data_IF_669315550595
#
_entry.id   IF_669315550595
#
_cell.length_a   1.000
_cell.length_b   1.000
_cell.length_c   1.000
_cell.angle_alpha   90.00
_cell.angle_beta   90.00
_cell.angle_gamma   90.00
#
_symmetry.space_group_name_H-M   'P 1'
#
loop_
_entity.id
_entity.type
_entity.pdbx_description
1 polymer ?
#
# COMPACT_ATOMS: atom_id res chain seq x y z
N UNK A 1 33.29 -11.55 29.44
CA UNK A 1 32.50 -13.24 29.79
C UNK A 1 32.55 -13.64 28.65
N UNK A 2 32.27 -14.97 28.61
CA UNK A 2 32.21 -15.78 27.86
C UNK A 2 30.99 -16.15 27.32
N UNK A 3 29.86 -15.06 27.26
CA UNK A 3 28.81 -15.08 27.15
C UNK A 3 28.18 -15.03 25.38
N UNK A 4 29.09 -14.65 24.87
CA UNK A 4 29.19 -14.72 23.30
C UNK A 4 29.91 -15.95 22.64
N UNK A 5 30.46 -16.65 23.48
CA UNK A 5 30.97 -17.97 22.93
C UNK A 5 30.26 -18.84 22.13
N UNK A 6 30.48 -19.42 20.93
CA UNK A 6 30.45 -19.49 19.36
C UNK A 6 31.40 -20.83 19.02
N UNK A 7 31.14 -22.18 18.97
CA UNK A 7 31.52 -23.51 18.50
C UNK A 7 31.12 -23.29 16.95
N UNK A 8 32.58 -23.58 15.99
CA UNK A 8 32.31 -23.31 14.57
C UNK A 8 33.32 -24.79 14.25
N UNK A 9 32.68 -25.79 13.26
CA UNK A 9 33.49 -26.36 12.72
C UNK A 9 34.35 -26.32 11.58
N UNK A 10 35.54 -26.56 11.33
CA UNK A 10 36.40 -26.21 10.21
C UNK A 10 36.35 -27.12 9.25
N UNK A 11 36.44 -26.93 7.77
CA UNK A 11 36.40 -27.36 7.07
C UNK A 11 37.31 -27.85 6.04
N UNK A 12 37.99 -29.29 5.55
CA UNK A 12 38.93 -29.21 5.38
C UNK A 12 39.41 -28.97 4.05
N UNK A 13 40.25 -28.34 3.34
CA UNK A 13 40.19 -27.82 1.94
C UNK A 13 41.64 -28.80 1.54
N UNK A 14 41.10 -28.45 -0.19
CA UNK A 14 41.96 -29.53 -1.06
C UNK A 14 43.42 -29.78 -1.04
N UNK A 15 43.66 -28.49 -0.37
CA UNK A 15 45.64 -28.46 0.09
C UNK A 15 45.79 -29.20 1.50
N UNK A 16 45.00 -29.48 2.29
CA UNK A 16 44.99 -30.31 3.27
C UNK A 16 44.68 -29.70 4.64
N UNK A 17 45.11 -28.23 4.32
CA UNK A 17 44.23 -27.29 5.65
C UNK A 17 42.96 -26.92 6.12
N UNK A 18 42.87 -26.91 7.14
CA UNK A 18 41.35 -26.73 7.72
C UNK A 18 40.87 -24.85 7.75
N UNK A 19 39.86 -24.71 7.37
CA UNK A 19 39.37 -23.11 7.03
C UNK A 19 38.42 -23.47 7.72
N UNK A 20 38.02 -22.18 8.48
CA UNK A 20 36.52 -22.14 9.28
C UNK A 20 36.30 -19.98 9.36
N UNK A 21 35.10 -19.59 8.95
CA UNK A 21 34.89 -18.75 8.59
C UNK A 21 33.82 -17.95 9.86
N UNK A 22 34.52 -16.88 10.73
CA UNK A 22 33.67 -16.65 11.74
C UNK A 22 33.04 -15.01 11.58
N UNK A 23 31.64 -15.41 11.67
CA UNK A 23 30.93 -13.91 11.53
C UNK A 23 30.39 -13.06 12.87
N UNK A 24 31.03 -11.63 12.84
CA UNK A 24 30.56 -11.16 13.71
C UNK A 24 29.32 -11.07 13.97
N UNK A 25 28.62 -11.29 13.08
CA UNK A 25 26.95 -11.45 13.58
C UNK A 25 26.58 -12.38 14.61
N UNK A 26 27.00 -13.77 14.02
CA UNK A 26 27.33 -15.17 15.18
C UNK A 26 27.28 -14.18 16.87
N UNK A 27 28.66 -13.36 16.76
CA UNK A 27 28.50 -12.79 18.40
C UNK A 27 28.13 -11.05 18.67
N UNK A 28 26.82 -11.30 18.88
CA UNK A 28 25.36 -10.20 18.29
C UNK A 28 26.26 -8.73 17.87
N UNK A 29 27.42 -9.09 16.93
CA UNK A 29 27.68 -7.88 16.14
C UNK A 29 28.96 -7.13 16.89
N UNK A 30 29.76 -7.61 18.04
CA UNK A 30 30.44 -6.99 18.57
C UNK A 30 31.83 -6.73 18.35
N UNK A 31 32.14 -5.88 18.51
CA UNK A 31 33.29 -4.94 18.18
C UNK A 31 34.37 -4.98 19.41
N UNK A 32 36.14 -5.43 19.26
CA UNK A 32 36.91 -5.65 19.87
C UNK A 32 37.85 -6.44 19.80
N UNK A 33 38.32 -7.32 21.19
CA UNK A 33 39.24 -8.51 20.76
C UNK A 33 38.48 -9.65 21.03
N UNK A 34 38.25 -10.39 19.91
CA UNK A 34 38.04 -12.18 20.03
C UNK A 34 39.13 -12.76 19.50
N UNK A 35 38.84 -13.82 20.83
CA UNK A 35 39.77 -14.57 21.40
C UNK A 35 39.01 -15.90 20.50
N UNK A 36 40.51 -16.59 19.92
CA UNK A 36 39.99 -17.90 19.24
C UNK A 36 40.57 -19.03 19.43
N UNK A 37 39.86 -20.16 20.20
CA UNK A 37 41.12 -21.30 20.90
C UNK A 37 40.45 -22.54 19.50
N UNK A 38 41.61 -23.43 19.06
CA UNK A 38 41.29 -24.27 18.67
C UNK A 38 41.64 -25.86 19.08
N UNK A 39 40.54 -26.37 18.78
CA UNK A 39 40.73 -27.97 19.61
C UNK A 39 40.39 -28.95 18.37
N UNK A 40 41.52 -29.91 18.67
CA UNK A 40 41.00 -31.24 17.74
C UNK A 40 39.84 -32.11 18.87
N UNK A 41 39.16 -32.40 18.49
CA UNK A 41 38.33 -33.53 18.69
C UNK A 41 38.88 -34.93 18.11
N UNK A 42 39.04 -35.42 19.29
CA UNK A 42 39.70 -37.17 19.09
C UNK A 42 38.90 -38.32 18.92
N UNK A 43 39.15 -39.11 18.30
CA UNK A 43 38.09 -40.74 18.12
C UNK A 43 37.13 -40.86 19.26
N UNK A 44 37.92 -40.46 20.70
CA UNK A 44 36.96 -41.19 21.74
C UNK A 44 36.47 -39.88 22.31
N UNK A 45 36.31 -38.74 21.62
CA UNK A 45 35.40 -37.64 21.87
C UNK A 45 36.13 -36.37 22.38
N UNK A 46 37.04 -36.78 23.20
CA UNK A 46 37.99 -35.88 23.90
C UNK A 46 38.17 -34.76 23.50
N UNK A 47 38.29 -33.71 23.77
CA UNK A 47 38.76 -32.33 22.77
C UNK A 47 39.84 -32.18 23.45
N UNK A 48 41.58 -31.77 22.73
CA UNK A 48 42.61 -31.29 23.14
C UNK A 48 43.12 -29.76 22.42
N UNK A 49 43.50 -28.81 23.41
CA UNK A 49 43.63 -27.64 23.20
C UNK A 49 44.95 -27.58 22.07
N UNK A 50 44.93 -27.31 20.71
CA UNK A 50 46.13 -27.26 20.11
C UNK A 50 46.61 -25.68 19.94
N UNK A 51 45.96 -24.41 20.39
CA UNK A 51 46.30 -23.07 19.98
C UNK A 51 45.09 -21.93 20.25
N UNK A 52 45.40 -21.29 20.61
CA UNK A 52 44.88 -19.62 20.89
C UNK A 52 45.36 -18.59 20.13
N UNK A 53 44.62 -17.33 20.04
CA UNK A 53 44.96 -16.56 18.99
C UNK A 53 43.97 -15.77 19.35
N UNK A 54 44.20 -14.01 18.78
CA UNK A 54 43.21 -13.13 19.59
C UNK A 54 43.32 -12.36 17.99
N UNK A 55 41.76 -11.54 17.84
CA UNK A 55 42.08 -10.55 16.77
C UNK A 55 40.98 -9.50 16.66
N UNK A 56 41.40 -8.35 16.36
CA UNK A 56 40.75 -6.78 16.75
C UNK A 56 39.37 -6.79 15.65
N UNK A 57 38.30 -7.21 16.02
CA UNK A 57 37.16 -6.72 14.86
C UNK A 57 36.96 -5.48 15.17
N UNK A 58 36.85 -4.78 14.34
CA UNK A 58 36.33 -3.17 13.89
C UNK A 58 35.40 -3.37 12.61
N UNK A 59 34.49 -2.86 12.84
CA UNK A 59 33.49 -2.03 11.73
C UNK A 59 34.03 -1.19 11.24
N UNK A 60 35.10 -1.28 9.93
CA UNK A 60 35.35 0.20 9.27
C UNK A 60 33.93 0.46 8.41
N UNK A 61 33.33 1.79 9.11
CA UNK A 61 32.40 2.99 8.95
C UNK A 61 31.01 2.03 9.52
N UNK A 62 31.34 1.70 11.23
CA UNK A 62 29.47 1.38 11.96
C UNK A 62 29.35 2.56 11.59
N UNK A 63 28.03 2.38 10.63
CA UNK A 63 27.31 3.57 9.89
C UNK A 63 25.93 3.25 11.86
N UNK A 64 26.67 4.48 12.86
CA UNK A 64 25.52 4.69 13.93
C UNK A 64 24.51 4.98 13.72
N UNK A 65 23.94 5.95 13.18
CA UNK A 65 23.13 6.61 12.59
C UNK A 65 22.25 5.90 11.08
N UNK A 66 21.09 5.98 11.23
CA UNK A 66 20.13 5.96 9.99
C UNK A 66 19.96 6.63 8.64
N UNK A 67 20.55 6.48 7.66
CA UNK A 67 20.40 6.69 6.62
C UNK A 67 19.09 6.88 5.62
N UNK A 68 18.82 7.89 5.17
CA UNK A 68 17.95 7.88 4.36
C UNK A 68 18.24 8.69 3.14
N UNK A 69 17.47 7.98 1.90
CA UNK A 69 17.54 8.72 0.32
C UNK A 69 16.40 8.72 -0.52
N UNK A 70 16.77 9.42 -1.65
CA UNK A 70 16.06 9.18 -2.97
C UNK A 70 16.46 8.57 -3.92
N UNK A 71 16.02 7.57 -4.51
CA UNK A 71 16.60 6.59 -5.76
C UNK A 71 15.38 6.33 -6.93
N UNK A 72 15.94 5.49 -7.74
CA UNK A 72 15.17 5.31 -9.04
C UNK A 72 13.68 6.32 -9.28
N UNK A 73 14.34 8.15 -9.60
CA UNK A 73 13.24 9.01 -9.39
C UNK A 73 12.65 8.57 -11.62
N UNK A 74 11.84 7.91 -11.48
CA UNK A 74 11.07 8.12 -13.07
C UNK A 74 9.98 9.26 -13.13
N UNK A 75 10.13 10.13 -13.34
CA UNK A 75 9.90 11.89 -13.54
C UNK A 75 8.40 11.39 -14.48
N UNK A 76 8.28 10.49 -15.87
CA UNK A 76 7.74 10.36 -16.46
C UNK A 76 6.23 9.24 -16.02
N UNK A 77 7.16 8.41 -15.42
CA UNK A 77 5.94 7.48 -14.82
C UNK A 77 5.30 8.03 -13.10
N UNK A 78 6.07 9.25 -12.85
CA UNK A 78 5.75 9.49 -11.58
C UNK A 78 5.91 9.06 -10.08
N UNK A 79 7.20 8.65 -10.32
CA UNK A 79 7.31 7.57 -9.47
C UNK A 79 8.65 7.89 -8.80
N UNK A 80 9.08 7.49 -7.70
CA UNK A 80 10.80 7.55 -7.20
C UNK A 80 10.37 6.21 -5.45
N UNK A 81 11.90 5.65 -5.47
CA UNK A 81 11.85 5.00 -4.34
C UNK A 81 12.45 5.63 -3.29
N UNK A 82 12.32 5.64 -1.77
CA UNK A 82 12.62 5.92 -0.63
C UNK A 82 13.84 4.91 0.10
N UNK A 83 14.57 5.10 0.26
CA UNK A 83 15.76 4.40 0.76
C UNK A 83 15.57 4.21 2.52
N UNK A 84 15.47 3.53 2.97
CA UNK A 84 15.98 3.83 4.74
C UNK A 84 16.56 2.52 5.29
N UNK A 85 17.76 2.63 5.15
CA UNK A 85 19.06 2.34 5.76
C UNK A 85 18.94 1.96 7.81
N UNK A 86 19.01 1.11 7.80
CA UNK A 86 18.83 0.65 9.48
C UNK A 86 20.42 0.92 9.57
N UNK A 87 21.15 1.62 10.59
CA UNK A 87 22.58 0.86 10.97
C UNK A 87 22.64 0.20 11.76
N UNK A 88 23.76 -1.02 11.26
CA UNK A 88 24.16 -1.71 12.02
C UNK A 88 24.14 -2.05 13.64
N UNK A 89 24.25 -0.84 14.18
CA UNK A 89 25.04 -0.67 15.50
C UNK A 89 23.87 0.65 16.05
N UNK A 90 23.06 0.82 15.27
CA UNK A 90 21.96 2.28 15.56
C UNK A 90 20.87 1.79 16.31
N UNK A 91 19.90 1.86 16.83
CA UNK A 91 18.64 2.09 17.03
C UNK A 91 17.89 1.43 15.61
N UNK A 92 17.17 0.02 16.81
CA UNK A 92 16.15 -1.05 15.94
C UNK A 92 15.29 0.17 15.64
N UNK A 93 15.12 -0.05 14.14
CA UNK A 93 13.91 0.53 13.54
C UNK A 93 12.85 -0.71 13.52
N UNK A 94 11.37 0.51 14.18
CA UNK A 94 10.05 -0.51 14.04
C UNK A 94 8.63 -0.20 13.13
N UNK A 95 9.06 1.14 12.75
CA UNK A 95 8.04 1.51 11.35
C UNK A 95 9.19 2.68 10.80
N UNK A 96 8.59 3.24 9.66
CA UNK A 96 8.89 4.02 8.78
C UNK A 96 7.63 4.50 8.31
N UNK A 97 7.70 5.77 8.51
CA UNK A 97 6.65 6.44 7.76
C UNK A 97 7.19 7.44 6.60
N UNK A 98 6.38 7.47 5.41
CA UNK A 98 7.19 8.66 4.31
C UNK A 98 6.08 9.38 4.41
N UNK A 99 5.98 10.86 4.83
CA UNK A 99 4.99 11.82 4.22
C UNK A 99 5.46 12.56 2.53
N UNK A 100 4.87 12.89 2.00
CA UNK A 100 5.39 13.17 0.17
C UNK A 100 3.97 14.31 0.10
N UNK A 101 4.45 15.73 -0.60
CA UNK A 101 3.34 16.80 -1.65
C UNK A 101 4.03 17.65 -2.08
N UNK A 102 3.02 17.79 -3.24
CA UNK A 102 3.63 18.55 -4.35
C UNK A 102 2.60 20.10 -4.43
N UNK A 103 1.83 19.78 -3.27
CA UNK A 103 1.12 21.39 -3.46
C UNK A 103 1.49 21.81 -1.98
N UNK A 104 1.06 23.52 -2.42
CA UNK A 104 1.08 24.08 -1.07
C UNK A 104 0.20 23.59 0.17
N UNK A 105 0.66 24.20 1.38
CA UNK A 105 -0.01 24.03 2.67
C UNK A 105 -0.38 22.65 2.57
N UNK A 106 0.64 21.67 1.74
CA UNK A 106 0.52 19.75 2.09
C UNK A 106 -0.96 19.62 1.71
N UNK A 107 -1.55 20.20 0.78
CA UNK A 107 -3.07 20.05 0.41
C UNK A 107 -3.40 18.47 -0.73
N UNK A 108 -2.06 17.43 -1.14
CA UNK A 108 -2.58 16.62 -1.52
C UNK A 108 -1.20 15.52 -0.71
N UNK A 109 -0.81 15.94 0.71
CA UNK A 109 -0.13 15.62 1.02
C UNK A 109 -0.56 13.71 1.78
N UNK A 110 0.27 13.25 1.30
CA UNK A 110 -0.02 11.43 1.47
C UNK A 110 1.21 11.17 2.23
N UNK A 111 0.26 9.63 3.27
CA UNK A 111 1.38 9.17 4.19
C UNK A 111 1.37 7.76 3.50
N UNK A 112 2.91 6.82 3.30
CA UNK A 112 3.36 5.70 3.45
C UNK A 112 3.68 5.56 4.33
N UNK A 113 3.31 4.17 4.74
CA UNK A 113 3.60 3.65 5.90
C UNK A 113 4.12 1.85 5.76
N UNK A 114 5.24 1.60 6.36
CA UNK A 114 5.56 0.09 6.54
C UNK A 114 6.60 -0.75 7.78
N UNK A 115 6.43 -1.19 8.20
CA UNK A 115 7.13 -1.67 8.75
C UNK A 115 8.90 -2.33 8.21
N UNK A 116 10.14 -2.40 8.73
CA UNK A 116 10.95 -2.54 8.24
C UNK A 116 11.75 -3.87 7.70
N UNK A 117 12.07 -4.08 6.60
CA UNK A 117 12.22 -5.21 5.70
C UNK A 117 13.69 -5.63 6.12
N UNK A 118 14.16 -5.97 6.86
CA UNK A 118 15.73 -6.20 7.42
C UNK A 118 16.54 -4.89 7.55
N UNK A 119 17.80 -4.70 7.18
CA UNK A 119 18.59 -3.34 7.09
C UNK A 119 18.36 -2.72 6.04
N UNK A 120 17.79 -2.90 5.15
CA UNK A 120 17.73 -1.70 3.95
C UNK A 120 15.84 -2.13 4.11
N UNK A 121 15.74 -0.61 3.81
CA UNK A 121 13.84 -0.67 3.54
C UNK A 121 13.55 0.09 2.46
N UNK A 122 12.67 -0.16 1.93
CA UNK A 122 12.49 0.70 0.28
C UNK A 122 11.00 1.16 0.43
N UNK A 123 10.68 2.43 0.11
CA UNK A 123 9.58 2.89 0.29
C UNK A 123 8.67 3.70 -1.11
N UNK A 124 7.72 2.92 -2.09
CA UNK A 124 7.81 3.39 -3.23
C UNK A 124 6.39 4.54 -3.33
N UNK A 125 7.18 5.91 -3.95
CA UNK A 125 6.35 7.24 -3.60
C UNK A 125 5.61 6.94 -4.77
N UNK A 126 4.65 7.22 -5.27
CA UNK A 126 3.76 7.25 -6.78
C UNK A 126 3.30 8.65 -6.58
N UNK A 127 3.37 9.41 -7.94
CA UNK A 127 2.20 10.24 -7.94
C UNK A 127 0.75 10.29 -8.59
N UNK A 128 0.32 8.86 -8.39
CA UNK A 128 -0.90 8.43 -8.47
C UNK A 128 -1.58 8.62 -7.38
N UNK A 129 -1.02 8.73 -6.05
CA UNK A 129 -1.47 8.88 -4.70
C UNK A 129 -1.69 10.56 -4.16
N UNK A 130 -1.13 11.34 -5.59
CA UNK A 130 -1.37 12.75 -5.39
C UNK A 130 -1.87 13.20 -6.42
N UNK A 131 -2.85 12.96 -6.81
CA UNK A 131 -3.67 13.08 -8.09
C UNK A 131 -3.11 13.20 -9.81
N UNK A 132 -1.63 12.34 -9.48
CA UNK A 132 -0.83 12.62 -10.76
C UNK A 132 -0.18 14.44 -11.18
N UNK A 133 -0.14 15.07 -10.21
CA UNK A 133 0.22 16.55 -10.02
C UNK A 133 1.15 16.35 -10.44
N UNK A 134 1.96 17.48 -11.34
CA UNK A 134 3.10 17.61 -12.30
C UNK A 134 3.65 18.54 -10.77
N UNK A 135 4.90 18.69 -10.62
CA UNK A 135 5.34 19.06 -10.05
C UNK A 135 6.92 18.57 -8.71
N UNK A 136 7.18 19.98 -7.84
CA UNK A 136 8.35 19.12 -6.76
C UNK A 136 7.58 18.62 -5.74
N UNK A 137 7.60 17.34 -5.42
CA UNK A 137 7.53 16.49 -4.15
C UNK A 137 8.51 16.45 -3.08
N UNK A 138 8.11 17.01 -2.19
CA UNK A 138 8.35 17.51 -0.85
C UNK A 138 8.44 16.23 -0.31
N UNK A 139 9.34 15.45 0.44
CA UNK A 139 9.21 14.20 1.10
C UNK A 139 9.83 14.26 2.47
N UNK A 140 9.30 14.04 3.35
CA UNK A 140 10.07 13.56 4.72
C UNK A 140 9.88 12.44 5.53
N UNK A 141 10.78 11.93 6.13
CA UNK A 141 10.62 10.40 6.36
C UNK A 141 10.98 10.38 7.68
N UNK A 142 9.91 9.75 8.93
CA UNK A 142 9.86 9.58 9.98
C UNK A 142 10.62 8.53 10.30
N UNK A 143 10.97 7.80 11.06
CA UNK A 143 11.49 6.66 11.75
C UNK A 143 11.22 6.29 12.80
N UNK A 144 10.29 5.33 13.43
CA UNK A 144 9.62 5.16 14.44
C UNK A 144 11.06 4.00 15.43
N UNK A 145 11.45 4.61 15.92
CA UNK A 145 12.22 3.25 17.28
C UNK A 145 11.68 2.44 18.10
N UNK A 146 12.46 1.23 18.32
CA UNK A 146 11.34 -0.01 19.60
C UNK A 146 11.98 0.76 20.68
N UNK A 147 12.57 1.62 21.16
CA UNK A 147 12.93 2.26 22.18
C UNK A 147 11.67 3.57 22.26
N UNK A 148 10.81 4.02 21.33
CA UNK A 148 10.02 4.81 21.66
C UNK A 148 10.49 5.88 21.14
N UNK A 149 10.97 6.44 20.51
CA UNK A 149 11.93 7.35 19.65
C UNK A 149 11.72 7.53 18.41
N UNK A 150 11.60 8.94 18.06
CA UNK A 150 11.00 9.25 16.70
C UNK A 150 12.56 10.24 15.97
N UNK A 151 12.85 9.63 14.81
CA UNK A 151 14.06 11.18 13.93
C UNK A 151 12.90 11.00 12.60
N UNK A 152 12.96 12.58 12.52
CA UNK A 152 12.59 12.76 11.44
C UNK A 152 13.75 13.23 10.48
N UNK A 153 13.64 12.87 9.30
CA UNK A 153 14.36 13.35 7.92
C UNK A 153 13.95 14.24 6.87
N UNK A 154 14.49 15.36 6.52
CA UNK A 154 13.73 15.87 5.37
C UNK A 154 14.84 15.57 4.08
N UNK A 155 14.25 15.09 2.72
CA UNK A 155 15.06 14.31 1.74
C UNK A 155 14.85 15.74 0.73
N UNK A 156 14.32 16.68 1.07
CA UNK A 156 14.44 18.33 -0.08
C UNK A 156 13.06 17.47 -0.85
N UNK A 157 13.20 18.20 -2.36
CA UNK A 157 12.20 18.07 -3.27
C UNK A 157 12.64 16.74 -4.69
N UNK A 158 11.49 16.09 -5.16
CA UNK A 158 12.17 15.64 -6.09
C UNK A 158 11.07 16.13 -7.20
N UNK A 159 11.58 16.06 -8.19
CA UNK A 159 10.40 16.84 -9.81
C UNK A 159 9.91 15.45 -10.04
N UNK A 160 8.90 15.49 -10.22
CA UNK A 160 7.58 14.34 -11.17
C UNK A 160 6.72 15.57 -12.13
N UNK A 161 7.04 14.52 -13.27
CA UNK A 161 6.40 15.38 -14.34
C UNK A 161 5.79 14.12 -14.74
N UNK A 162 4.85 13.57 -13.77
CA UNK A 162 4.02 12.16 -14.62
C UNK A 162 3.31 12.72 -15.89
N UNK A 163 4.02 11.67 -17.04
CA UNK A 163 3.10 11.62 -18.10
C UNK A 163 2.15 10.72 -17.75
N UNK A 164 0.91 10.90 -17.82
CA UNK A 164 0.26 9.69 -17.81
C UNK A 164 0.38 8.62 -19.09
N UNK A 165 1.12 7.52 -18.60
CA UNK A 165 1.07 6.51 -19.63
C UNK A 165 -0.10 5.46 -19.79
N UNK A 166 -1.24 5.83 -20.21
CA UNK A 166 -1.87 5.49 -20.88
C UNK A 166 -1.33 4.19 -21.30
N UNK A 167 -1.40 3.07 -21.32
CA UNK A 167 -1.17 2.14 -22.29
C UNK A 167 -1.85 2.28 -23.60
N UNK A 168 -1.47 3.11 -24.66
CA UNK A 168 -1.80 3.69 -25.97
C UNK A 168 -2.64 2.77 -27.00
N UNK A 169 -2.25 0.71 -26.47
CA UNK A 169 -3.40 -0.04 -26.93
C UNK A 169 -4.63 0.29 -26.97
N UNK A 170 -5.50 0.60 -25.59
CA UNK A 170 -6.10 0.93 -25.31
C UNK A 170 -7.67 1.64 -25.25
N UNK A 171 -7.08 3.17 -25.07
CA UNK A 171 -7.53 4.17 -24.89
C UNK A 171 -7.22 5.21 -25.40
N UNK A 172 -7.25 6.01 -26.83
CA UNK A 172 -7.06 7.71 -26.45
C UNK A 172 -8.32 8.21 -25.92
N UNK A 173 -8.07 9.23 -24.83
CA UNK A 173 -8.82 10.31 -24.67
C UNK A 173 -8.12 10.97 -24.24
N UNK A 174 -8.23 12.38 -25.33
CA UNK A 174 -8.18 13.86 -24.52
C UNK A 174 -8.36 13.52 -23.04
N UNK A 175 -6.98 14.24 -22.55
CA UNK A 175 -7.34 15.09 -20.97
C UNK A 175 -8.47 15.92 -20.83
N UNK A 176 -9.02 14.99 -20.49
CA UNK A 176 -10.04 16.24 -19.89
C UNK A 176 -10.33 15.79 -18.41
N UNK A 177 -10.05 17.20 -17.61
CA UNK A 177 -10.78 17.14 -16.45
C UNK A 177 -12.03 16.56 -15.81
N UNK A 178 -12.44 15.89 -16.68
CA UNK A 178 -13.98 15.40 -16.78
C UNK A 178 -14.05 14.79 -14.98
N UNK A 179 -15.63 15.35 -14.26
CA UNK A 179 -15.87 14.58 -13.40
C UNK A 179 -15.79 13.08 -13.26
N UNK A 180 -16.01 12.43 -14.28
CA UNK A 180 -15.92 10.90 -14.41
C UNK A 180 -14.52 10.48 -14.05
N UNK A 181 -13.26 11.08 -14.70
CA UNK A 181 -11.49 10.38 -14.69
C UNK A 181 -11.79 11.15 -13.10
N UNK A 182 -11.47 11.93 -12.38
CA UNK A 182 -11.74 12.32 -10.94
C UNK A 182 -11.75 11.22 -10.54
N UNK A 183 -13.26 10.67 -10.32
CA UNK A 183 -13.46 9.20 -9.87
C UNK A 183 -13.46 8.46 -9.86
N UNK A 184 -12.83 8.11 -11.14
CA UNK A 184 -12.24 6.85 -11.41
C UNK A 184 -10.51 6.83 -10.83
N UNK A 185 -10.15 7.97 -10.81
CA UNK A 185 -8.43 8.46 -10.11
C UNK A 185 -8.55 8.41 -8.92
N UNK A 186 -9.95 8.85 -8.25
CA UNK A 186 -10.00 9.24 -6.64
C UNK A 186 -10.07 7.42 -5.83
N UNK A 187 -11.16 6.32 -6.94
CA UNK A 187 -11.16 5.34 -6.30
C UNK A 187 -10.38 4.26 -6.49
N UNK A 188 -9.10 4.80 -7.87
CA UNK A 188 -7.50 3.72 -7.80
C UNK A 188 -6.78 4.05 -6.93
N UNK A 189 -6.63 5.70 -6.27
CA UNK A 189 -6.05 5.71 -5.15
C UNK A 189 -5.95 5.12 -3.94
N UNK A 190 -7.32 4.50 -3.54
CA UNK A 190 -7.59 3.55 -2.55
C UNK A 190 -7.42 2.39 -2.95
N UNK A 191 -6.70 1.42 -4.04
CA UNK A 191 -6.66 0.15 -4.05
C UNK A 191 -5.78 -0.42 -2.93
N UNK A 192 -6.10 -1.42 -2.36
CA UNK A 192 -4.81 -1.60 -1.64
C UNK A 192 -5.41 -1.77 0.12
N UNK A 193 -6.43 -0.40 0.33
CA UNK A 193 -6.86 0.00 1.66
C UNK A 193 -7.45 -1.43 2.09
N UNK A 194 -6.96 -1.71 3.75
CA UNK A 194 -7.72 -2.55 3.77
C UNK A 194 -8.13 -2.34 5.02
N UNK A 195 -9.46 -3.03 5.58
CA UNK A 195 -10.12 -2.57 6.77
C UNK A 195 -9.51 -2.90 7.84
N UNK A 196 -9.57 -2.40 8.82
CA UNK A 196 -9.07 -2.24 10.45
C UNK A 196 -7.69 -1.23 10.67
N UNK A 197 -7.35 -1.03 9.15
CA UNK A 197 -5.84 0.27 8.77
C UNK A 197 -6.58 1.38 9.48
N UNK A 198 -5.39 2.49 9.53
CA UNK A 198 -5.56 3.63 9.49
C UNK A 198 -6.04 4.56 8.22
N UNK A 199 -5.64 3.84 6.93
CA UNK A 199 -6.56 4.13 5.44
C UNK A 199 -8.10 4.42 5.66
N UNK A 200 -8.77 2.68 6.31
CA UNK A 200 -9.65 2.42 6.57
C UNK A 200 -10.39 3.49 7.17
N UNK A 201 -9.98 3.87 8.84
CA UNK A 201 -10.21 4.73 9.76
C UNK A 201 -10.99 5.73 9.26
N UNK A 202 -9.91 6.44 8.14
CA UNK A 202 -9.59 7.68 7.30
C UNK A 202 -10.98 7.77 6.78
N UNK A 203 -11.37 6.85 5.82
CA UNK A 203 -12.61 6.36 5.10
C UNK A 203 -13.96 6.12 5.99
N UNK A 204 -13.71 5.81 6.92
CA UNK A 204 -15.24 6.36 7.60
C UNK A 204 -15.49 7.66 8.15
N UNK A 205 -13.74 8.50 8.78
CA UNK A 205 -14.24 9.30 9.46
C UNK A 205 -14.30 10.19 8.44
N UNK A 206 -14.28 10.71 6.98
CA UNK A 206 -14.60 10.94 6.00
C UNK A 206 -16.36 11.21 5.34
N UNK A 207 -16.37 9.98 5.34
CA UNK A 207 -17.80 9.77 5.14
C UNK A 207 -18.74 10.14 6.73
N UNK A 208 -18.00 10.36 7.33
CA UNK A 208 -19.01 10.41 8.92
C UNK A 208 -19.12 12.26 8.49
N UNK A 209 -17.69 12.60 8.35
CA UNK A 209 -17.90 14.30 8.71
C UNK A 209 -18.89 15.33 7.57
N UNK A 210 -19.24 14.69 6.50
CA UNK A 210 -20.61 15.42 5.90
C UNK A 210 -21.74 15.07 6.44
N UNK A 211 -22.60 16.09 7.39
CA UNK A 211 -24.13 16.29 7.40
C UNK A 211 -25.11 16.35 6.13
N UNK A 212 -26.49 16.26 6.57
CA UNK A 212 -27.04 15.34 7.67
C UNK A 212 -26.13 13.65 7.00
N UNK A 213 -26.28 12.69 8.12
CA UNK A 213 -25.61 11.36 7.75
C UNK A 213 -27.36 10.73 7.46
N UNK A 214 -26.76 9.67 5.96
CA UNK A 214 -27.91 8.37 5.63
C UNK A 214 -28.45 8.07 7.07
N UNK A 215 -29.53 7.96 6.97
CA UNK A 215 -30.65 7.05 7.89
C UNK A 215 -30.44 7.72 9.43
N UNK A 216 -29.39 8.78 9.74
CA UNK A 216 -28.81 9.40 10.72
C UNK A 216 -27.76 8.48 11.47
N UNK A 217 -27.26 7.75 10.80
CA UNK A 217 -26.30 6.42 11.28
C UNK A 217 -24.92 7.26 10.72
N UNK A 218 -23.92 7.10 12.18
CA UNK A 218 -22.50 7.07 11.72
C UNK A 218 -21.95 5.82 11.92
N UNK A 219 -21.52 5.55 10.61
CA UNK A 219 -20.74 4.15 10.46
C UNK A 219 -19.60 3.74 11.00
N UNK A 220 -19.34 2.52 11.16
CA UNK A 220 -18.23 2.62 12.17
C UNK A 220 -17.44 1.54 11.56
N UNK A 221 -16.42 1.30 11.55
CA UNK A 221 -15.39 0.40 11.38
C UNK A 221 -15.15 -0.82 11.06
N UNK A 222 -16.48 -1.75 11.90
CA UNK A 222 -16.61 -2.59 11.93
C UNK A 222 -17.75 -3.46 11.26
N UNK A 223 -18.32 -2.48 10.37
CA UNK A 223 -19.64 -1.97 9.55
C UNK A 223 -19.41 -2.65 8.11
N UNK A 224 -19.92 -3.16 7.36
CA UNK A 224 -19.81 -3.40 5.97
C UNK A 224 -19.00 -1.98 5.07
N UNK A 225 -18.16 -1.90 4.74
CA UNK A 225 -18.09 -0.76 4.08
C UNK A 225 -17.94 -0.31 2.19
N UNK A 226 -18.46 -1.56 1.65
CA UNK A 226 -18.31 -1.13 0.24
C UNK A 226 -18.94 -0.09 -0.28
N UNK A 227 -20.24 0.22 0.43
CA UNK A 227 -21.00 1.54 0.03
C UNK A 227 -20.52 2.88 0.30
N UNK A 228 -19.76 2.63 1.19
CA UNK A 228 -19.55 3.90 2.12
C UNK A 228 -17.96 3.99 1.19
N UNK A 229 -17.46 3.09 0.88
CA UNK A 229 -16.11 3.46 -0.17
C UNK A 229 -17.26 4.19 -1.44
N UNK A 230 -17.69 3.40 -2.28
CA UNK A 230 -18.45 4.66 -3.06
C UNK A 230 -19.21 5.50 -3.14
N UNK A 231 -19.61 5.86 -2.15
CA UNK A 231 -20.21 7.41 -1.33
C UNK A 231 -18.90 7.93 -0.89
N UNK A 232 -18.04 7.71 -0.49
CA UNK A 232 -16.86 8.49 -0.12
C UNK A 232 -15.53 9.20 -1.28
N UNK A 233 -15.53 8.20 -1.97
CA UNK A 233 -15.25 8.41 -3.76
C UNK A 233 -16.05 9.69 -4.32
N UNK A 234 -16.90 10.00 -4.76
CA UNK A 234 -18.38 11.29 -4.69
C UNK A 234 -17.69 12.25 -3.74
N UNK A 235 -18.00 11.87 -2.88
CA UNK A 235 -17.73 12.73 -1.42
C UNK A 235 -16.69 13.89 -1.88
N UNK A 236 -15.61 12.82 -2.01
CA UNK A 236 -14.09 13.67 -1.44
C UNK A 236 -13.95 14.11 -3.13
N UNK A 237 -14.87 14.11 -4.12
CA UNK A 237 -14.98 14.48 -5.44
C UNK A 237 -15.55 15.94 -5.53
N UNK A 238 -16.05 15.91 -4.60
CA UNK A 238 -17.30 16.81 -4.35
C UNK A 238 -18.49 16.69 -5.40
N UNK A 239 -18.68 15.51 -6.04
CA UNK A 239 -19.86 15.10 -6.92
C UNK A 239 -21.14 13.87 -6.16
N UNK A 240 -20.95 14.53 -5.12
CA UNK A 240 -22.17 13.20 -4.36
C UNK A 240 -23.21 13.76 -4.66
N UNK A 241 -23.74 14.53 -5.01
CA UNK A 241 -25.07 14.85 -6.07
C UNK A 241 -25.46 14.33 -7.36
N UNK A 242 -24.54 13.91 -8.28
CA UNK A 242 -24.26 12.81 -9.27
C UNK A 242 -25.20 11.46 -8.51
N UNK A 243 -24.95 11.08 -7.30
CA UNK A 243 -25.51 9.41 -6.78
C UNK A 243 -25.70 9.23 -5.42
N UNK A 244 -26.21 10.50 -5.00
CA UNK A 244 -26.49 10.56 -3.29
C UNK A 244 -25.40 10.43 -2.70
N UNK A 245 -26.30 9.91 -1.41
CA UNK A 245 -24.90 9.43 0.07
C UNK A 245 -26.23 8.14 0.42
N UNK A 246 -25.25 6.97 0.84
CA UNK A 246 -25.43 6.73 1.39
C UNK A 246 -24.20 5.23 2.07
N UNK A 247 -24.87 4.01 2.95
CA UNK A 247 -24.11 3.15 3.33
C UNK A 247 -24.45 1.74 3.63
N UNK A 248 -25.35 1.97 2.33
CA UNK A 248 -26.54 0.31 2.55
C UNK A 248 -27.13 0.24 0.63
N UNK A 249 -26.45 -0.53 -0.06
CA UNK A 249 -26.31 -0.57 -1.44
C UNK A 249 -28.02 -0.48 -1.97
N UNK A 250 -29.06 -1.56 -1.11
CA UNK A 250 -30.30 -1.60 -1.71
C UNK A 250 -30.81 0.07 -1.94
N UNK A 251 -30.75 0.65 -0.86
CA UNK A 251 -31.08 2.03 0.13
C UNK A 251 -30.10 3.09 -1.35
N UNK A 252 -28.97 2.73 -1.68
CA UNK A 252 -28.72 3.29 -2.59
C UNK A 252 -29.13 3.06 -3.68
N UNK A 253 -30.07 2.45 -4.53
CA UNK A 253 -29.94 1.95 -5.54
C UNK A 253 -31.61 2.52 -5.68
N UNK A 254 -32.17 2.93 -4.54
CA UNK A 254 -33.74 3.39 -4.69
C UNK A 254 -32.89 5.16 -4.31
N UNK A 255 -31.87 5.73 -4.20
CA UNK A 255 -31.45 6.78 -4.45
C UNK A 255 -31.00 7.17 -5.81
N UNK A 256 -30.83 5.49 -6.46
CA UNK A 256 -30.12 6.20 -8.16
C UNK A 256 -31.54 6.39 -9.18
N UNK A 257 -32.51 5.60 -8.49
CA UNK A 257 -33.78 4.90 -9.41
C UNK A 257 -34.30 6.50 -9.01
N UNK A 258 -34.77 7.60 -8.01
CA UNK A 258 -34.97 9.12 -7.67
C UNK A 258 -34.40 9.49 -8.99
N UNK A 259 -33.08 9.83 -8.67
CA UNK A 259 -32.24 9.98 -9.81
C UNK A 259 -32.19 9.95 -11.24
N UNK A 260 -32.89 9.12 -11.61
CA UNK A 260 -32.82 8.45 -12.71
C UNK A 260 -31.74 8.27 -13.74
N UNK A 261 -31.05 7.55 -12.78
CA UNK A 261 -29.97 6.61 -13.13
C UNK A 261 -29.56 5.90 -13.12
N UNK A 262 -30.31 4.61 -12.49
CA UNK A 262 -30.64 3.18 -12.51
C UNK A 262 -30.92 2.80 -13.44
N UNK A 263 -30.48 1.80 -14.23
CA UNK A 263 -30.97 0.51 -14.50
C UNK A 263 -30.80 -0.89 -13.75
N UNK A 264 -31.85 -1.59 -14.23
CA UNK A 264 -31.94 -2.45 -13.38
C UNK A 264 -31.63 -3.56 -14.64
N UNK A 265 -31.25 -3.56 -15.27
CA UNK A 265 -30.79 -4.75 -16.15
C UNK A 265 -28.81 -5.16 -16.41
N UNK A 266 -28.75 -6.16 -15.62
CA UNK A 266 -27.62 -6.68 -15.40
C UNK A 266 -26.82 -7.48 -16.64
N UNK A 267 -27.54 -7.31 -17.86
CA UNK A 267 -26.67 -7.74 -19.09
C UNK A 267 -26.47 -6.62 -19.65
N UNK A 268 -26.71 -5.40 -19.54
CA UNK A 268 -25.89 -4.09 -20.05
C UNK A 268 -24.71 -4.30 -20.00
N UNK A 269 -24.13 -3.52 -21.42
CA UNK A 269 -23.02 -3.33 -20.88
C UNK A 269 -22.30 -1.83 -20.48
N UNK A 270 -21.98 -1.79 -19.12
CA UNK A 270 -21.48 -0.61 -18.24
C UNK A 270 -20.58 0.68 -19.19
N UNK A 271 -19.97 1.51 -18.76
CA UNK A 271 -18.79 2.15 -19.03
C UNK A 271 -18.28 2.53 -17.96
N UNK A 272 -16.57 3.17 -18.02
CA UNK A 272 -16.35 3.50 -17.32
C UNK A 272 -16.64 4.81 -16.28
N UNK A 273 -16.30 4.56 -15.32
CA UNK A 273 -17.18 5.36 -14.26
C UNK A 273 -18.49 5.12 -13.75
N UNK A 274 -19.53 3.94 -14.24
CA UNK A 274 -20.60 3.68 -13.82
C UNK A 274 -20.43 3.17 -12.79
N UNK A 275 -21.60 2.71 -11.27
CA UNK A 275 -21.69 1.95 -10.54
C UNK A 275 -22.61 1.07 -10.44
N UNK A 276 -21.66 -0.19 -10.55
CA UNK A 276 -22.07 -1.96 -10.27
C UNK A 276 -22.64 -1.60 -9.24
N UNK A 277 -23.57 -2.71 -8.92
CA UNK A 277 -23.84 -3.64 -7.87
C UNK A 277 -24.55 -4.62 -7.92
N UNK A 278 -24.41 -5.47 -6.77
CA UNK A 278 -24.41 -7.28 -6.70
C UNK A 278 -25.85 -7.72 -6.02
N UNK A 279 -26.24 -8.74 -5.92
CA UNK A 279 -26.49 -9.87 -5.68
C UNK A 279 -26.16 -11.51 -5.64
N UNK A 280 -25.85 -11.68 -4.48
CA UNK A 280 -24.78 -12.62 -4.10
C UNK A 280 -25.44 -13.83 -4.11
N UNK A 281 -27.24 -14.08 -3.46
CA UNK A 281 -27.98 -14.81 -3.40
C UNK A 281 -28.47 -15.40 -4.68
N UNK A 282 -28.38 -14.75 -6.08
CA UNK A 282 -28.36 -15.23 -7.03
C UNK A 282 -27.92 -15.24 -7.94
N UNK A 283 -27.29 -16.15 -8.91
CA UNK A 283 -26.46 -16.20 -9.73
C UNK A 283 -27.07 -16.46 -11.16
N UNK A 284 -28.43 -15.89 -11.33
CA UNK A 284 -29.07 -15.77 -13.34
C UNK A 284 -29.69 -14.48 -13.43
N UNK A 285 -29.65 -14.00 -14.85
CA UNK A 285 -30.24 -13.00 -15.07
C UNK A 285 -31.80 -13.40 -15.41
N UNK A 286 -32.55 -12.46 -15.21
CA UNK A 286 -32.48 -11.06 -14.81
C UNK A 286 -32.40 -11.30 -13.37
N UNK A 287 -31.49 -10.58 -12.82
CA UNK A 287 -31.27 -10.96 -11.19
C UNK A 287 -31.83 -9.19 -10.46
N UNK A 288 -33.15 -9.31 -9.62
CA UNK A 288 -33.66 -8.69 -9.28
C UNK A 288 -34.34 -8.85 -7.34
N UNK A 289 -33.14 -9.15 -6.89
CA UNK A 289 -33.14 -9.77 -5.40
C UNK A 289 -32.42 -8.54 -4.88
N UNK A 290 -31.99 -8.90 -3.43
CA UNK A 290 -31.96 -7.56 -2.41
C UNK A 290 -30.41 -7.77 -2.93
N UNK A 291 -29.87 -6.23 -3.23
CA UNK A 291 -28.18 -6.02 -3.81
C UNK A 291 -27.68 -5.71 -2.35
N UNK A 292 -26.43 -6.41 -2.13
CA UNK A 292 -25.67 -6.70 -0.85
C UNK A 292 -24.40 -6.16 -1.29
N UNK A 293 -23.68 -5.90 -2.89
CA UNK A 293 -22.36 -5.17 -2.63
C UNK A 293 -22.69 -4.29 -4.19
N UNK A 294 -21.26 -3.44 -3.77
CA UNK A 294 -21.54 -1.97 -5.12
C UNK A 294 -19.84 -1.98 -5.58
N UNK A 295 -19.69 -1.38 -6.36
CA UNK A 295 -18.40 -0.83 -6.64
C UNK A 295 -18.77 0.04 -7.91
N UNK A 296 -17.27 0.59 -8.52
CA UNK A 296 -17.58 1.24 -9.45
C UNK A 296 -16.62 0.94 -10.93
N UNK A 297 -17.21 0.64 -11.76
CA UNK A 297 -16.71 0.03 -13.31
C UNK A 297 -15.54 0.91 -13.74
N UNK A 298 -14.71 0.45 -13.47
CA UNK A 298 -13.31 0.89 -13.69
C UNK A 298 -12.72 1.27 -15.79
N UNK A 299 -13.27 -0.16 -16.34
CA UNK A 299 -13.33 0.09 -17.28
C UNK A 299 -13.77 -1.57 -18.35
N UNK A 300 -14.16 -1.77 -18.97
CA UNK A 300 -14.82 -2.70 -20.21
C UNK A 300 -14.33 -2.89 -21.29
N UNK A 301 -13.51 -3.85 -21.20
CA UNK A 301 -12.79 -4.69 -22.40
C UNK A 301 -13.01 -6.10 -22.73
N UNK A 302 -13.06 -6.50 -23.90
CA UNK A 302 -13.52 -7.87 -24.10
C UNK A 302 -14.65 -8.70 -23.94
N UNK A 303 -15.77 -7.60 -24.06
CA UNK A 303 -16.88 -8.80 -23.07
C UNK A 303 -16.49 -8.85 -20.81
N UNK A 304 -15.52 -8.31 -21.04
CA UNK A 304 -15.61 -8.43 -19.13
C UNK A 304 -15.51 -6.99 -18.69
N UNK A 305 -15.96 -6.74 -17.58
CA UNK A 305 -15.89 -5.61 -16.72
C UNK A 305 -14.62 -5.73 -15.74
N UNK A 306 -14.48 -4.66 -15.92
CA UNK A 306 -13.06 -4.17 -14.58
C UNK A 306 -13.76 -3.09 -13.42
N UNK A 307 -13.31 -3.61 -12.43
CA UNK A 307 -14.44 -2.83 -11.52
C UNK A 307 -12.97 -2.42 -10.44
N UNK A 308 -13.80 -1.34 -9.59
CA UNK A 308 -12.74 -1.15 -8.19
C UNK A 308 -13.99 -1.42 -7.17
N UNK A 309 -13.95 -1.73 -6.09
CA UNK A 309 -14.53 -2.18 -4.95
C UNK A 309 -14.07 -2.15 -3.72
N UNK A 310 -14.76 -1.47 -2.68
CA UNK A 310 -14.39 -1.32 -1.11
C UNK A 310 -15.24 -2.62 -0.44
N UNK A 311 -14.40 -3.13 0.47
CA UNK A 311 -15.10 -4.18 1.28
C UNK A 311 -14.85 -5.48 0.63
N UNK A 312 -13.89 -5.77 -0.71
CA UNK A 312 -14.42 -6.84 -1.57
C UNK A 312 -13.10 -7.75 -0.47
N UNK A 313 -13.26 -8.84 0.09
CA UNK A 313 -12.22 -9.54 1.05
C UNK A 313 -11.67 -8.73 1.68
N UNK A 314 -12.61 -8.17 2.46
CA UNK A 314 -12.06 -6.48 3.40
C UNK A 314 -10.98 -5.75 2.83
N UNK A 315 -11.26 -5.34 1.88
CA UNK A 315 -10.01 -4.51 1.06
C UNK A 315 -10.69 -3.92 -0.13
N UNK A 316 -9.93 -2.71 -0.75
CA UNK A 316 -10.30 -2.03 -1.85
C UNK A 316 -9.56 -2.96 -2.81
N UNK A 317 -10.34 -3.70 -3.98
CA UNK A 317 -9.62 -4.30 -4.87
C UNK A 317 -10.56 -4.18 -6.07
N UNK A 318 -9.32 -4.35 -7.14
CA UNK A 318 -9.83 -4.66 -8.75
C UNK A 318 -10.29 -6.18 -8.73
N UNK A 319 -11.85 -5.80 -9.62
CA UNK A 319 -12.47 -7.48 -9.77
C UNK A 319 -12.71 -7.36 -11.31
N UNK A 320 -13.19 -8.23 -11.66
CA UNK A 320 -13.73 -8.77 -13.00
C UNK A 320 -14.98 -9.33 -13.00
N UNK A 321 -15.68 -9.40 -14.15
CA UNK A 321 -16.52 -9.92 -14.46
C UNK A 321 -17.54 -9.72 -15.57
N UNK A 322 -17.41 -10.90 -16.46
CA UNK A 322 -18.48 -11.16 -17.50
C UNK A 322 -19.75 -10.04 -17.67
N UNK A 323 -19.56 -9.47 -18.82
CA UNK A 323 -20.90 -8.76 -19.00
C UNK A 323 -21.91 -9.64 -18.51
N UNK A 324 -23.47 -9.61 -18.27
CA UNK A 324 -24.51 -10.63 -17.81
C UNK A 324 -24.24 -11.41 -16.86
N UNK A 325 -23.37 -11.46 -16.29
CA UNK A 325 -22.86 -12.30 -15.06
C UNK A 325 -23.97 -12.34 -13.84
N UNK A 326 -24.57 -13.86 -13.68
CA UNK A 326 -25.82 -13.66 -12.90
C UNK A 326 -26.09 -13.01 -11.61
N UNK A 327 -25.04 -12.65 -10.87
CA UNK A 327 -25.00 -11.96 -9.75
C UNK A 327 -25.14 -10.42 -9.62
N UNK A 328 -25.32 -9.74 -11.13
CA UNK A 328 -24.95 -8.54 -11.64
C UNK A 328 -26.17 -8.13 -11.20
N UNK A 329 -26.85 -7.16 -10.09
CA UNK A 329 -28.19 -6.06 -9.80
C UNK A 329 -28.61 -5.23 -11.08
N UNK A 330 -27.79 -4.90 -11.00
CA UNK A 330 -27.83 -3.65 -12.00
C UNK A 330 -27.03 -2.79 -12.27
N UNK A 331 -27.06 -1.13 -13.24
CA UNK A 331 -26.35 -0.79 -12.73
C UNK A 331 -26.88 1.11 -12.51
N UNK A 332 -25.96 1.94 -12.31
CA UNK A 332 -26.35 3.20 -11.91
C UNK A 332 -25.10 4.31 -13.10
N UNK A 333 -25.98 4.99 -14.19
CA UNK A 333 -24.85 5.95 -15.07
C UNK A 333 -25.12 7.22 -14.10
N UNK A 334 -24.17 7.87 -13.24
CA UNK A 334 -24.13 9.32 -13.10
C UNK A 334 -23.43 9.62 -14.70
N UNK A 335 -24.57 11.21 -14.11
CA UNK A 335 -24.88 12.32 -15.66
C UNK A 335 -23.82 12.92 -15.28
N UNK A 336 -22.50 12.42 -15.86
CA UNK A 336 -20.44 13.82 -15.27
C UNK A 336 -21.17 14.83 -16.41
N UNK A 337 -20.24 16.00 -16.28
CA UNK A 337 -20.09 16.76 -16.87
C UNK A 337 -18.79 17.02 -17.16
#
# INVERSE_FOLDING_TARGET
GQDDIRWYEATRQANGDYKVSVKASDHKNSTGKYHVHLYYIQNDGSRVGVGTTTTEVEFRNAQTKTQTGIKNVNSGAGTYTVTVDQAPQGRRIKNIRVAAWSQAHQENLFWYSTAPSGMHTEVQVSAANHQYQSGNYTTHVYVDYVDGGVEGFNLGQTALHPRATIDQTAFSPRVTNGQRDRVLRAAASLVGVRGGTAAHQQLVNDYNSVKPLPVGYAVKTTDDWCDIFVTTVFQREGLSGLIGRECGVERHIQIFKRLGIWNEDGTTTPKAGDIITFNWDQNTQQNNGFADHIGIVESVSNGIIHTIEGNSNNQVRRNTYRIGHGNIRGFATPRYQ
#
